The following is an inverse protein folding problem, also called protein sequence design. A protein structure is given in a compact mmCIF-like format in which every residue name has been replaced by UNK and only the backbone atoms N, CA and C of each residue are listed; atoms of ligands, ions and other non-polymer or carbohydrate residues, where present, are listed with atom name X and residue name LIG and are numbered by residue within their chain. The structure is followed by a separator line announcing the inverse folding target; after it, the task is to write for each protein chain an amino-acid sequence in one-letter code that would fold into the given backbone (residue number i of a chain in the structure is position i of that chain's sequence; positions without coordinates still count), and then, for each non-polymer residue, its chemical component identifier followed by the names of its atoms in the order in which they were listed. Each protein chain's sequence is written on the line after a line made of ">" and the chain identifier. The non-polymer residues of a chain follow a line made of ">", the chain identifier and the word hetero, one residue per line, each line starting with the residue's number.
data_IF_594759504654
#
_entry.id   IF_594759504654
#
_cell.length_a   1.000
_cell.length_b   1.000
_cell.length_c   1.000
_cell.angle_alpha   90.00
_cell.angle_beta   90.00
_cell.angle_gamma   90.00
#
_symmetry.space_group_name_H-M   'P 1'
#
loop_
_entity.id
_entity.type
_entity.pdbx_description
1 polymer ?
#
# COMPACT_ATOMS: atom_id res chain seq x y z
N UNK A 1 9.52 -2.81 13.94
CA UNK A 1 9.47 -2.32 12.52
C UNK A 1 8.02 -2.85 11.49
N UNK A 2 7.65 -1.52 10.87
CA UNK A 2 6.30 -1.25 10.01
C UNK A 2 6.90 -0.98 8.89
N UNK A 3 6.32 -1.66 7.55
CA UNK A 3 6.78 -1.84 6.21
C UNK A 3 5.36 -1.08 5.37
N UNK A 4 6.05 -0.18 4.80
CA UNK A 4 4.20 0.22 3.87
C UNK A 4 4.86 0.27 2.25
N UNK A 5 3.29 -0.16 2.12
CA UNK A 5 3.07 -0.26 0.26
C UNK A 5 2.43 0.68 0.31
N UNK A 6 2.37 1.11 -1.33
CA UNK A 6 1.26 1.65 -2.19
C UNK A 6 -0.08 0.26 -2.33
N UNK A 7 -1.19 0.66 -2.96
CA UNK A 7 -2.49 -0.04 -3.42
C UNK A 7 -1.93 -0.23 -5.00
N UNK A 8 -2.39 -0.87 -5.82
CA UNK A 8 -2.79 -1.16 -7.00
C UNK A 8 -4.26 -0.65 -7.90
N UNK A 9 -3.63 0.51 -8.73
CA UNK A 9 -5.04 0.44 -9.59
C UNK A 9 -5.65 -0.34 -10.21
N UNK A 10 -5.56 -1.93 -10.02
CA UNK A 10 -5.76 -2.67 -10.96
C UNK A 10 -6.49 -3.89 -9.86
N UNK A 11 -7.28 -4.27 -10.01
CA UNK A 11 -8.06 -5.52 -8.69
C UNK A 11 -8.21 -6.86 -9.46
N UNK A 12 -7.61 -7.98 -9.01
CA UNK A 12 -8.20 -9.23 -9.91
C UNK A 12 -8.85 -10.18 -8.33
N UNK A 13 -10.18 -9.79 -8.82
CA UNK A 13 -11.07 -10.02 -7.56
C UNK A 13 -12.14 -11.98 -8.16
N UNK A 14 -10.90 -12.18 -9.28
CA UNK A 14 -11.44 -13.49 -10.01
C UNK A 14 -10.04 -14.41 -9.87
N UNK A 15 -10.26 -15.04 -8.68
CA UNK A 15 -9.03 -15.54 -7.58
C UNK A 15 -9.49 -16.37 -7.25
N UNK A 16 -9.11 -17.85 -7.14
CA UNK A 16 -9.40 -18.65 -5.84
C UNK A 16 -8.83 -18.06 -4.51
N UNK A 17 -9.20 -17.91 -3.63
CA UNK A 17 -8.31 -17.40 -2.36
C UNK A 17 -8.40 -18.62 -1.22
N UNK A 18 -7.28 -18.79 -0.86
CA UNK A 18 -6.51 -20.08 0.07
C UNK A 18 -7.29 -19.37 1.32
N UNK A 19 -8.06 -20.60 1.84
CA UNK A 19 -8.39 -20.18 3.53
C UNK A 19 -7.13 -19.79 4.30
N UNK A 20 -7.55 -19.00 4.50
CA UNK A 20 -6.61 -17.91 5.62
C UNK A 20 -7.43 -17.14 6.56
N UNK A 21 -7.07 -17.54 7.77
CA UNK A 21 -7.65 -16.49 8.94
C UNK A 21 -7.68 -14.84 8.77
N UNK A 22 -8.58 -14.72 7.63
CA UNK A 22 -8.81 -13.16 6.89
C UNK A 22 -9.14 -12.23 8.11
N UNK A 23 -8.63 -10.91 8.01
CA UNK A 23 -8.82 -10.28 8.79
C UNK A 23 -9.95 -8.66 7.90
N UNK A 24 -10.52 -7.89 8.84
CA UNK A 24 -11.12 -6.80 8.23
C UNK A 24 -10.55 -5.24 8.86
N UNK A 25 -11.30 -4.56 7.42
CA UNK A 25 -10.44 -3.55 7.22
C UNK A 25 -10.59 -2.53 8.80
N UNK A 26 -9.71 -1.56 9.47
CA UNK A 26 -9.78 -1.03 10.92
C UNK A 26 -10.58 0.25 10.55
N UNK A 27 -10.82 0.83 9.38
CA UNK A 27 -11.22 1.97 9.45
C UNK A 27 -12.83 1.69 8.77
N UNK A 28 -13.58 0.94 8.99
CA UNK A 28 -14.90 0.60 8.34
C UNK A 28 -15.36 1.69 8.15
N UNK A 29 -15.54 2.76 9.45
CA UNK A 29 -16.98 3.23 9.65
C UNK A 29 -16.48 4.53 8.92
N UNK A 30 -15.42 4.85 8.43
CA UNK A 30 -14.60 6.12 7.79
C UNK A 30 -14.84 5.76 6.31
N UNK A 31 -14.62 4.50 5.56
CA UNK A 31 -14.75 3.81 4.73
C UNK A 31 -16.33 3.93 4.07
N UNK A 32 -16.86 3.50 5.09
CA UNK A 32 -18.68 3.55 4.49
C UNK A 32 -19.08 5.05 4.63
N UNK A 33 -18.68 5.99 5.13
CA UNK A 33 -18.72 6.99 5.00
C UNK A 33 -18.72 7.84 3.50
N UNK A 34 -17.18 7.67 3.47
CA UNK A 34 -17.02 8.11 2.06
C UNK A 34 -17.46 6.87 0.81
N UNK A 35 -17.61 5.81 0.61
CA UNK A 35 -18.79 5.36 -0.04
C UNK A 35 -19.63 5.46 -0.59
N UNK A 36 -20.43 6.64 0.38
CA UNK A 36 -21.87 7.05 0.64
C UNK A 36 -21.11 8.35 -0.36
N UNK A 37 -20.50 8.80 -0.05
CA UNK A 37 -20.31 10.11 -1.07
C UNK A 37 -19.94 9.63 -2.38
N UNK A 38 -19.47 8.52 -2.68
CA UNK A 38 -18.78 8.16 -3.73
C UNK A 38 -20.27 7.79 -4.97
N UNK A 39 -20.99 7.32 -4.42
CA UNK A 39 -22.15 6.96 -4.47
C UNK A 39 -22.95 7.48 -5.07
N UNK A 40 -22.95 8.46 -4.81
CA UNK A 40 -24.07 10.22 -5.04
C UNK A 40 -23.02 10.17 -6.83
N UNK A 41 -21.86 10.34 -7.32
CA UNK A 41 -21.66 10.23 -8.35
C UNK A 41 -21.93 10.04 -9.55
N UNK A 42 -22.54 10.42 -10.39
CA UNK A 42 -22.43 9.68 -11.89
C UNK A 42 -21.05 9.33 -12.20
N UNK A 43 -20.99 8.50 -13.74
CA UNK A 43 -19.71 7.85 -14.33
C UNK A 43 -19.14 8.79 -14.80
N UNK A 44 -20.13 10.17 -15.09
CA UNK A 44 -18.90 11.26 -15.70
C UNK A 44 -18.12 11.87 -14.82
N UNK A 45 -19.00 11.98 -13.41
CA UNK A 45 -18.38 12.84 -12.32
C UNK A 45 -16.95 11.86 -12.03
N UNK A 46 -17.13 10.59 -12.12
CA UNK A 46 -16.06 9.63 -11.23
C UNK A 46 -14.38 9.94 -12.75
N UNK A 47 -15.28 9.98 -14.04
CA UNK A 47 -14.38 10.33 -15.28
C UNK A 47 -13.55 11.29 -15.00
N UNK A 48 -14.06 12.19 -14.89
CA UNK A 48 -13.98 13.91 -14.73
C UNK A 48 -12.66 13.92 -13.24
N UNK A 49 -13.45 13.02 -12.17
CA UNK A 49 -12.55 13.17 -10.78
C UNK A 49 -11.37 12.55 -10.86
N UNK A 50 -11.23 11.63 -11.41
CA UNK A 50 -10.45 10.51 -11.82
C UNK A 50 -9.51 10.34 -12.71
N UNK A 51 -9.69 11.27 -13.95
CA UNK A 51 -8.96 11.19 -14.99
C UNK A 51 -9.03 9.49 -15.70
N UNK A 52 -9.86 9.14 -15.95
CA UNK A 52 -10.38 7.57 -16.21
C UNK A 52 -10.93 7.97 -17.74
N UNK A 53 -10.64 6.68 -18.41
CA UNK A 53 -11.69 6.45 -19.35
C UNK A 53 -12.88 6.26 -19.80
N UNK A 54 -14.15 6.05 -20.07
CA UNK A 54 -15.46 6.07 -19.81
C UNK A 54 -15.88 4.30 -19.16
N UNK A 55 -15.40 3.61 -19.83
CA UNK A 55 -15.16 2.23 -19.36
C UNK A 55 -14.44 1.98 -17.96
N UNK A 56 -13.79 2.94 -17.29
CA UNK A 56 -13.30 2.67 -16.19
C UNK A 56 -14.15 3.75 -15.20
N UNK A 57 -14.64 4.80 -15.96
CA UNK A 57 -15.87 5.24 -14.78
C UNK A 57 -16.90 4.42 -14.20
N UNK A 58 -17.46 3.39 -15.87
CA UNK A 58 -18.53 3.14 -15.76
C UNK A 58 -18.18 2.07 -14.70
N UNK A 59 -17.11 1.57 -14.92
CA UNK A 59 -16.46 0.49 -13.94
C UNK A 59 -16.75 0.57 -12.43
N UNK A 60 -16.07 1.83 -11.94
CA UNK A 60 -16.01 2.39 -10.50
C UNK A 60 -17.49 2.79 -10.21
N UNK A 61 -18.52 3.51 -11.00
CA UNK A 61 -19.96 3.70 -10.70
C UNK A 61 -20.43 2.71 -9.94
N UNK A 62 -20.59 1.64 -11.06
CA UNK A 62 -20.84 -0.12 -10.62
C UNK A 62 -20.42 -0.03 -9.40
N UNK A 63 -19.04 -0.43 -8.66
CA UNK A 63 -18.31 -0.97 -7.85
C UNK A 63 -18.92 -0.20 -6.41
N UNK A 64 -19.17 1.45 -6.58
CA UNK A 64 -19.69 2.36 -5.32
C UNK A 64 -21.27 1.99 -5.28
N UNK A 65 -21.99 1.56 -6.21
CA UNK A 65 -23.13 1.43 -6.11
C UNK A 65 -23.65 0.46 -5.77
N UNK A 66 -22.91 -0.75 -5.91
CA UNK A 66 -22.91 -2.15 -5.01
C UNK A 66 -21.72 -2.22 -4.09
N UNK A 67 -21.02 -1.52 -3.56
CA UNK A 67 -20.20 -1.61 -1.81
C UNK A 67 -21.26 -1.83 -0.95
N UNK A 68 -20.69 -2.56 -0.41
CA UNK A 68 -21.27 -2.90 1.14
C UNK A 68 -20.41 -2.71 2.10
N UNK A 69 -21.52 -2.47 3.37
CA UNK A 69 -20.82 -2.87 4.67
C UNK A 69 -20.43 -3.51 5.18
N UNK A 70 -20.63 -5.12 4.28
CA UNK A 70 -20.33 -6.09 5.08
C UNK A 70 -18.87 -6.57 4.14
N UNK A 71 -17.69 -7.40 4.88
CA UNK A 71 -16.90 -7.86 4.39
C UNK A 71 -17.12 -8.92 4.33
N UNK A 72 -17.03 -9.81 3.27
CA UNK A 72 -16.88 -11.25 3.68
C UNK A 72 -17.21 -11.98 1.95
N UNK A 73 -16.57 -13.32 1.98
CA UNK A 73 -15.99 -14.00 0.61
C UNK A 73 -17.99 -14.04 0.10
N UNK A 74 -18.10 -14.12 -0.89
CA UNK A 74 -17.15 -14.01 -1.96
C UNK A 74 -16.82 -12.65 -2.83
N UNK A 75 -17.64 -11.60 -2.03
CA UNK A 75 -17.70 -10.03 -2.43
C UNK A 75 -16.05 -9.32 -1.94
N UNK A 76 -15.74 -9.88 -0.78
CA UNK A 76 -14.66 -8.92 -0.02
C UNK A 76 -13.79 -10.13 -0.28
N UNK A 77 -12.17 -9.87 -0.69
CA UNK A 77 -11.12 -10.32 -0.69
C UNK A 77 -9.92 -10.05 0.23
N UNK A 78 -8.92 -10.77 0.56
CA UNK A 78 -7.86 -10.54 1.18
C UNK A 78 -6.83 -9.21 0.05
N UNK A 79 -6.46 -8.34 1.02
CA UNK A 79 -5.96 -6.91 -0.05
C UNK A 79 -4.50 -7.30 -0.52
N UNK A 80 -3.56 -7.73 -0.23
CA UNK A 80 -2.36 -8.40 -0.59
C UNK A 80 -2.78 -9.63 -1.70
N UNK A 81 -3.82 -10.58 -1.77
CA UNK A 81 -4.05 -11.05 -2.85
C UNK A 81 -4.79 -10.90 -4.15
N UNK A 82 -5.86 -9.43 -4.36
CA UNK A 82 -6.29 -8.68 -5.26
C UNK A 82 -5.68 -8.01 -5.99
N UNK A 83 -5.23 -6.47 -5.10
CA UNK A 83 -3.98 -6.01 -5.70
C UNK A 83 -3.06 -6.77 -6.97
N UNK A 84 -3.34 -5.97 -8.37
CA UNK A 84 -2.58 -6.34 -8.90
C UNK A 84 -1.69 -5.38 -9.93
N UNK A 85 -0.62 -5.78 -9.77
CA UNK A 85 0.62 -4.20 -10.39
C UNK A 85 1.99 -4.90 -9.97
N UNK A 86 2.99 -4.54 -10.54
CA UNK A 86 4.49 -4.39 -10.04
C UNK A 86 4.62 -4.46 -9.27
N UNK A 87 4.15 -3.82 -8.01
CA UNK A 87 4.73 -4.11 -6.33
C UNK A 87 3.85 -5.52 -6.19
N UNK A 88 2.71 -5.48 -6.24
CA UNK A 88 2.01 -6.75 -6.03
C UNK A 88 2.76 -8.13 -6.73
N UNK A 89 2.91 -8.00 -7.93
CA UNK A 89 4.03 -9.21 -8.82
C UNK A 89 5.40 -9.29 -8.03
N UNK A 90 6.22 -8.12 -6.91
CA UNK A 90 6.97 -8.44 -6.87
C UNK A 90 6.94 -9.14 -5.37
N UNK A 91 6.15 -8.71 -5.09
CA UNK A 91 5.26 -9.13 -3.40
C UNK A 91 5.58 -10.58 -3.37
N UNK A 92 4.48 -11.40 -4.40
CA UNK A 92 4.03 -12.41 -4.76
C UNK A 92 3.73 -13.20 -3.82
N UNK A 93 2.89 -12.59 -2.96
CA UNK A 93 2.09 -12.82 -2.07
C UNK A 93 1.10 -14.73 -1.86
N UNK A 94 1.36 -15.02 -2.94
CA UNK A 94 0.69 -16.49 -3.60
C UNK A 94 1.47 -17.55 -2.71
N UNK A 95 2.88 -17.19 -2.52
CA UNK A 95 3.76 -18.42 -2.01
C UNK A 95 4.11 -18.15 -0.73
N UNK A 96 3.61 -17.27 0.00
CA UNK A 96 3.75 -17.39 1.42
C UNK A 96 3.02 -18.47 2.48
N UNK A 97 3.86 -19.03 3.46
CA UNK A 97 3.48 -20.09 4.33
C UNK A 97 2.30 -19.47 5.22
N UNK A 98 2.03 -19.90 6.27
CA UNK A 98 1.41 -19.53 7.31
C UNK A 98 2.17 -18.46 8.46
N UNK A 99 3.17 -18.73 8.37
CA UNK A 99 4.20 -17.89 9.02
C UNK A 99 4.37 -16.28 8.44
N UNK A 100 4.62 -16.92 7.29
CA UNK A 100 4.94 -15.49 6.22
C UNK A 100 3.57 -14.64 6.62
N UNK A 101 1.73 -15.46 6.33
CA UNK A 101 1.24 -14.19 6.62
C UNK A 101 0.79 -13.89 7.97
N UNK A 102 1.23 -14.54 9.25
CA UNK A 102 0.70 -14.31 10.88
C UNK A 102 2.30 -12.61 10.29
N UNK A 103 3.87 -12.87 9.98
CA UNK A 103 4.30 -12.35 10.62
C UNK A 103 3.94 -10.99 9.65
N UNK A 104 3.86 -10.40 7.78
CA UNK A 104 3.00 -9.75 7.41
C UNK A 104 1.84 -9.01 7.76
N UNK A 105 0.92 -9.89 8.49
CA UNK A 105 -0.15 -9.35 9.17
C UNK A 105 0.29 -8.33 10.20
N UNK A 106 1.58 -8.67 10.71
CA UNK A 106 2.32 -7.70 11.93
C UNK A 106 3.04 -6.37 11.15
N UNK A 107 3.35 -6.82 10.56
CA UNK A 107 4.72 -5.80 10.09
C UNK A 107 4.07 -5.26 8.58
N UNK A 108 3.30 -5.14 8.14
CA UNK A 108 2.92 -5.02 6.47
C UNK A 108 1.85 -4.08 6.47
N UNK A 109 1.68 -2.89 5.84
CA UNK A 109 0.75 -2.32 5.56
C UNK A 109 0.46 -2.25 4.81
N UNK A 110 -0.97 -1.63 3.99
CA UNK A 110 -1.37 -0.86 2.62
C UNK A 110 -2.13 0.27 2.70
N UNK A 111 -1.35 0.94 2.06
CA UNK A 111 -2.12 2.81 2.49
C UNK A 111 -2.90 2.59 1.56
N UNK A 112 -4.06 3.37 1.41
CA UNK A 112 -5.38 3.13 0.59
C UNK A 112 -5.86 4.59 0.61
N UNK A 113 -6.44 5.17 -0.65
CA UNK A 113 -7.44 6.59 -0.08
C UNK A 113 -8.84 6.01 -0.27
N UNK A 114 -9.34 4.93 -0.36
CA UNK A 114 -10.70 4.62 0.54
C UNK A 114 -10.57 4.05 1.44
N UNK A 115 -9.95 2.73 2.29
CA UNK A 115 -9.61 2.35 3.61
C UNK A 115 -8.70 3.13 4.44
N UNK A 116 -8.13 4.21 4.04
CA UNK A 116 -6.93 4.63 4.87
C UNK A 116 -5.78 3.80 4.83
N UNK A 117 -5.65 2.87 5.81
CA UNK A 117 -4.62 1.66 6.19
C UNK A 117 -5.34 0.43 6.08
N UNK A 118 -4.29 -0.36 5.44
CA UNK A 118 -5.17 -2.21 5.39
C UNK A 118 -3.63 -2.66 6.06
N UNK A 119 -4.04 -4.02 5.99
CA UNK A 119 -3.53 -4.92 6.59
C UNK A 119 -3.43 -6.06 5.58
N UNK A 120 -2.28 -6.88 5.17
CA UNK A 120 -2.64 -7.88 3.92
C UNK A 120 -3.31 -8.56 3.71
N UNK A 121 -4.13 -9.34 4.95
CA UNK A 121 -5.51 -10.28 5.00
C UNK A 121 -6.62 -9.73 5.38
N UNK A 122 -6.88 -7.97 5.37
CA UNK A 122 -8.14 -7.42 5.50
C UNK A 122 -8.83 -7.72 4.25
N UNK A 123 -10.09 -8.08 4.14
CA UNK A 123 -11.21 -8.25 3.49
C UNK A 123 -11.69 -7.05 3.00
N UNK A 124 -11.32 -6.65 1.60
CA UNK A 124 -11.50 -5.60 0.62
C UNK A 124 -12.60 -5.63 -0.54
N UNK A 125 -13.38 -4.92 -0.81
CA UNK A 125 -14.30 -4.63 -1.91
C UNK A 125 -13.87 -4.23 -3.42
N UNK A 126 -13.79 -4.22 -4.55
CA UNK A 126 -13.66 -4.27 -5.74
C UNK A 126 -13.32 -2.00 -5.56
N UNK A 127 -12.72 -1.35 -5.99
CA UNK A 127 -12.31 0.04 -5.81
C UNK A 127 -11.80 0.28 -7.25
N UNK A 128 -12.18 1.88 -6.79
CA UNK A 128 -10.74 2.93 -6.95
C UNK A 128 -10.55 4.28 -7.11
N UNK A 129 -9.61 4.40 -5.85
CA UNK A 129 -9.80 5.88 -5.32
C UNK A 129 -8.52 6.15 -5.06
N UNK A 130 -7.22 6.10 -6.16
CA UNK A 130 -5.87 6.73 -5.31
C UNK A 130 -6.38 7.96 -4.13
N UNK A 131 -4.74 8.00 -3.44
CA UNK A 131 -5.04 9.11 -2.28
C UNK A 131 -5.02 10.52 -2.82
N UNK A 132 -4.30 10.94 -3.93
CA UNK A 132 -4.03 12.23 -4.60
C UNK A 132 -5.15 12.73 -5.33
N UNK A 133 -6.18 11.76 -5.37
CA UNK A 133 -7.65 12.12 -5.94
C UNK A 133 -7.92 13.64 -5.47
N UNK A 134 -8.81 14.59 -6.62
CA UNK A 134 -9.09 15.82 -5.53
C UNK A 134 -10.52 15.74 -4.81
N UNK A 135 -10.93 14.76 -4.21
CA UNK A 135 -12.51 14.61 -3.60
C UNK A 135 -12.48 15.59 -2.61
N UNK A 136 -13.17 16.36 -2.84
CA UNK A 136 -13.59 16.95 -1.41
C UNK A 136 -14.82 16.45 -0.67
N UNK A 137 -15.77 16.94 0.32
CA UNK A 137 -17.08 15.76 0.95
C UNK A 137 -16.83 16.45 2.31
N UNK A 138 -17.87 16.38 2.50
CA UNK A 138 -18.71 16.71 4.44
C UNK A 138 -17.26 17.57 5.37
N UNK A 139 -17.36 18.78 4.63
CA UNK A 139 -16.42 19.87 4.84
C UNK A 139 -14.62 19.74 4.77
N UNK A 140 -14.05 18.56 4.13
CA UNK A 140 -12.88 17.79 4.02
C UNK A 140 -12.70 18.30 2.45
N UNK A 141 -10.90 18.89 2.55
CA UNK A 141 -10.95 19.81 0.87
C UNK A 141 -10.47 18.86 0.34
N UNK A 142 -9.77 17.16 1.05
CA UNK A 142 -9.63 16.25 0.01
C UNK A 142 -9.00 14.80 0.88
N UNK A 143 -8.34 13.61 0.45
CA UNK A 143 -8.39 12.20 1.28
C UNK A 143 -7.31 12.83 2.30
N UNK A 144 -6.37 13.68 2.16
CA UNK A 144 -5.58 14.00 2.96
C UNK A 144 -6.04 14.49 4.08
N UNK A 145 -6.73 15.18 3.93
CA UNK A 145 -7.38 15.76 5.23
C UNK A 145 -8.26 14.81 6.08
N UNK A 146 -8.51 14.18 5.70
CA UNK A 146 -9.62 12.47 5.79
C UNK A 146 -9.18 11.95 6.61
N UNK A 147 -7.90 11.31 6.01
CA UNK A 147 -7.25 10.41 6.62
C UNK A 147 -6.30 10.61 7.41
N UNK A 148 -5.15 11.56 7.23
CA UNK A 148 -3.99 12.03 8.12
C UNK A 148 -3.74 11.90 9.42
N UNK A 149 -5.02 12.62 10.18
CA UNK A 149 -4.80 11.80 11.34
C UNK A 149 -5.27 10.62 12.23
N UNK A 150 -6.04 9.97 11.96
CA UNK A 150 -6.61 8.78 11.73
C UNK A 150 -5.57 7.98 11.63
N UNK A 151 -4.91 7.70 10.47
CA UNK A 151 -4.09 6.55 10.28
C UNK A 151 -2.64 7.19 10.88
N UNK A 152 -2.36 8.53 11.49
CA UNK A 152 -0.77 8.56 11.95
C UNK A 152 -1.39 8.24 13.17
N UNK A 153 -2.25 8.39 13.83
CA UNK A 153 -2.46 7.78 15.41
C UNK A 153 -2.46 5.84 15.27
N UNK A 154 -2.86 5.08 14.43
CA UNK A 154 -3.28 4.27 14.59
C UNK A 154 -1.21 3.74 14.19
N UNK A 155 -1.19 4.16 13.23
CA UNK A 155 0.61 3.93 13.28
C UNK A 155 1.58 4.14 14.01
N UNK A 156 1.27 5.26 15.24
CA UNK A 156 1.44 4.94 16.50
C UNK A 156 1.42 4.49 17.39
N UNK A 157 -0.14 3.47 17.62
CA UNK A 157 -0.03 2.76 18.04
C UNK A 157 0.88 1.35 17.59
N UNK A 158 0.32 1.15 16.95
CA UNK A 158 1.48 -0.34 16.11
C UNK A 158 2.49 0.13 16.56
N UNK A 159 3.76 1.33 16.22
CA UNK A 159 4.62 1.60 16.42
C UNK A 159 5.06 1.24 17.94
N UNK A 160 4.23 1.74 18.98
CA UNK A 160 4.72 1.64 20.48
C UNK A 160 4.50 0.35 21.23
N UNK A 161 3.87 -0.58 20.67
CA UNK A 161 4.29 -1.92 20.50
C UNK A 161 5.48 -2.49 20.35
N UNK A 162 6.28 -1.82 19.65
CA UNK A 162 7.80 -2.65 19.17
C UNK A 162 8.85 -1.77 19.91
N UNK A 163 10.24 -2.33 20.37
CA UNK A 163 10.73 -1.73 20.81
C UNK A 163 11.63 -1.19 20.57
N UNK A 164 11.49 -1.40 19.50
CA UNK A 164 13.13 -0.68 18.65
C UNK A 164 12.26 -0.01 17.42
N UNK A 165 11.51 1.01 17.23
CA UNK A 165 9.74 1.45 16.25
C UNK A 165 10.84 1.73 15.06
N UNK A 166 10.86 1.46 13.76
CA UNK A 166 10.96 2.36 12.82
C UNK A 166 10.42 1.36 11.60
N UNK A 167 9.94 2.48 10.48
CA UNK A 167 9.26 2.66 9.71
C UNK A 167 10.15 2.18 8.37
N UNK A 168 9.81 1.04 7.34
CA UNK A 168 10.53 1.07 6.10
C UNK A 168 9.17 1.85 4.98
N UNK A 169 9.35 2.88 4.61
CA UNK A 169 8.27 3.34 3.34
C UNK A 169 9.16 3.04 1.92
N UNK A 170 8.19 1.95 1.66
CA UNK A 170 7.95 1.14 -0.03
C UNK A 170 6.90 2.09 -0.44
N UNK A 171 6.15 2.66 0.07
CA UNK A 171 4.76 3.45 -0.98
C UNK A 171 5.36 4.27 -1.59
N UNK A 172 4.83 5.02 -2.65
CA UNK A 172 4.95 6.27 -3.06
C UNK A 172 4.65 7.40 -2.19
N UNK A 173 5.42 8.44 -2.67
CA UNK A 173 5.26 9.88 -1.93
C UNK A 173 3.77 10.04 -1.95
N UNK A 174 3.29 9.63 -2.99
CA UNK A 174 1.60 9.85 -3.09
C UNK A 174 0.87 9.25 -1.92
N UNK A 175 1.20 8.13 -1.94
CA UNK A 175 0.81 7.57 -0.15
C UNK A 175 1.11 7.65 0.91
N UNK A 176 2.08 7.78 0.73
CA UNK A 176 2.91 8.28 1.98
C UNK A 176 2.96 9.59 3.17
N UNK A 177 2.46 10.42 2.12
CA UNK A 177 1.67 11.80 2.02
C UNK A 177 0.91 11.73 3.41
N UNK A 178 0.10 11.05 3.43
CA UNK A 178 -1.26 10.69 4.28
C UNK A 178 -0.57 10.29 5.81
N UNK A 179 0.81 10.05 5.96
CA UNK A 179 1.54 10.29 7.21
C UNK A 179 1.81 11.58 7.75
N UNK A 180 1.68 12.14 9.01
CA UNK A 180 2.08 12.61 9.66
C UNK A 180 3.60 12.40 10.18
N UNK A 181 4.90 12.61 9.95
CA UNK A 181 5.89 11.96 10.23
C UNK A 181 6.57 12.94 11.51
N UNK A 182 5.81 14.55 11.73
CA UNK A 182 6.12 15.09 12.73
C UNK A 182 5.70 14.29 14.06
N UNK A 183 4.18 13.97 13.80
CA UNK A 183 3.95 13.45 15.11
C UNK A 183 4.41 11.71 15.17
N UNK A 184 4.55 11.03 14.22
CA UNK A 184 5.29 9.67 14.41
C UNK A 184 6.62 9.73 15.68
N UNK A 185 7.43 10.69 15.10
CA UNK A 185 8.97 11.10 15.81
C UNK A 185 9.87 9.43 15.47
N UNK A 186 9.32 8.84 14.56
CA UNK A 186 9.92 7.57 14.58
C UNK A 186 11.17 7.68 13.02
N UNK A 187 12.03 6.88 13.35
CA UNK A 187 12.98 6.64 11.98
C UNK A 187 12.28 6.21 10.66
N UNK A 188 11.98 6.94 9.49
CA UNK A 188 12.22 6.29 8.54
C UNK A 188 12.84 6.27 7.50
N UNK A 189 12.94 4.93 6.99
CA UNK A 189 13.90 4.46 6.22
C UNK A 189 13.25 4.48 4.49
N UNK A 190 13.56 4.83 3.55
CA UNK A 190 13.48 4.62 2.40
C UNK A 190 13.81 4.05 1.46
N UNK A 191 13.60 2.65 1.19
CA UNK A 191 14.59 1.91 0.17
C UNK A 191 14.22 2.53 -0.89
N UNK A 192 15.17 3.11 -2.03
CA UNK A 192 15.08 3.72 -3.33
C UNK A 192 16.08 2.85 -4.64
N UNK A 193 14.98 2.43 -5.55
CA UNK A 193 16.10 1.28 -6.75
C UNK A 193 16.25 2.19 -7.97
N UNK A 194 17.65 2.03 -8.10
CA UNK A 194 17.86 2.68 -9.52
C UNK A 194 19.04 1.65 -10.33
N UNK A 195 18.31 1.90 -11.66
CA UNK A 195 19.51 1.08 -12.67
C UNK A 195 20.29 1.94 -13.44
N UNK A 196 20.95 0.86 -13.80
CA UNK A 196 22.35 1.46 -14.98
C UNK A 196 21.84 1.80 -15.43
N UNK A 197 21.45 3.07 -16.71
CA UNK A 197 21.11 3.51 -18.19
C UNK A 197 22.96 4.29 -18.42
N UNK A 198 23.42 3.58 -19.24
CA UNK A 198 24.78 3.97 -19.65
C UNK A 198 25.72 4.81 -19.05
N UNK A 199 26.20 4.26 -17.77
CA UNK A 199 27.35 5.06 -16.93
C UNK A 199 26.44 5.69 -15.66
N UNK A 200 24.48 5.77 -16.03
CA UNK A 200 23.98 6.50 -14.62
C UNK A 200 23.43 5.92 -13.92
N UNK A 201 22.68 5.99 -12.46
CA UNK A 201 22.02 5.24 -11.68
C UNK A 201 20.30 5.71 -12.01
N UNK A 202 19.48 5.45 -12.58
CA UNK A 202 18.54 6.32 -13.18
C UNK A 202 17.11 5.41 -11.82
N UNK A 203 16.05 6.12 -11.81
CA UNK A 203 14.82 5.01 -11.31
C UNK A 203 14.20 4.84 -12.58
N UNK A 204 13.92 3.44 -13.01
CA UNK A 204 12.89 2.78 -14.00
C UNK A 204 11.68 2.68 -13.16
N UNK A 205 10.41 3.65 -12.98
CA UNK A 205 9.29 3.24 -12.13
C UNK A 205 9.09 1.87 -12.06
N UNK A 206 8.74 1.20 -13.28
CA UNK A 206 8.36 0.09 -13.11
C UNK A 206 9.40 -1.30 -12.57
N UNK A 207 11.00 -1.12 -12.51
CA UNK A 207 11.38 -2.06 -11.95
C UNK A 207 11.60 -1.57 -10.48
N UNK A 208 11.46 -0.50 -10.00
CA UNK A 208 11.28 0.25 -8.84
C UNK A 208 10.26 0.22 -8.29
N UNK A 209 8.65 -0.54 -8.94
CA UNK A 209 7.59 -1.00 -7.99
C UNK A 209 7.67 -1.96 -8.16
N UNK A 210 8.56 -3.13 -8.72
CA UNK A 210 8.70 -4.69 -8.80
C UNK A 210 9.81 -4.98 -7.47
N UNK A 211 10.81 -4.18 -7.24
CA UNK A 211 11.77 -3.96 -6.18
C UNK A 211 10.91 -3.92 -5.02
N UNK A 212 10.28 -2.74 -4.71
CA UNK A 212 9.83 -2.25 -3.64
C UNK A 212 8.34 -3.56 -3.25
N UNK A 213 7.99 -4.48 -4.05
CA UNK A 213 7.18 -5.99 -3.54
C UNK A 213 8.50 -6.63 -3.30
N UNK A 214 9.59 -6.54 -3.97
CA UNK A 214 10.15 -8.08 -3.67
C UNK A 214 11.06 -7.44 -2.36
N UNK A 215 11.54 -6.49 -2.17
CA UNK A 215 12.05 -5.66 -0.75
C UNK A 215 10.30 -6.31 0.65
N UNK A 216 9.34 -5.89 -0.12
CA UNK A 216 8.42 -6.12 1.43
C UNK A 216 8.50 -7.56 1.08
N UNK A 217 8.24 -8.40 0.47
CA UNK A 217 8.47 -10.09 0.36
C UNK A 217 9.69 -10.58 1.03
N UNK A 218 11.03 -10.13 0.53
CA UNK A 218 12.66 -10.32 1.73
C UNK A 218 12.24 -10.04 3.23
N UNK A 219 12.10 -8.77 3.73
CA UNK A 219 11.45 -8.61 4.81
C UNK A 219 10.31 -9.49 5.25
N UNK A 220 9.58 -9.86 4.92
CA UNK A 220 8.30 -10.79 5.00
C UNK A 220 8.86 -12.46 5.38
N UNK A 221 9.54 -12.90 4.55
CA UNK A 221 9.83 -14.46 4.30
C UNK A 221 11.01 -14.63 5.25
N UNK A 222 12.50 -13.52 5.35
CA UNK A 222 13.01 -13.25 6.22
C UNK A 222 12.98 -12.87 7.64
N UNK A 223 11.50 -12.49 7.97
CA UNK A 223 11.37 -12.29 9.58
C UNK A 223 12.01 -11.03 9.86
N UNK A 224 12.05 -9.86 8.97
CA UNK A 224 13.14 -9.63 8.83
C UNK A 224 12.47 -8.03 10.60
N UNK A 225 13.23 -7.47 11.54
CA UNK A 225 12.92 -6.41 11.97
C UNK A 225 13.79 -6.00 12.51
N UNK A 226 15.00 -6.15 12.52
CA UNK A 226 16.46 -5.09 12.27
C UNK A 226 16.29 -4.25 10.81
N UNK A 227 16.20 -3.06 11.02
CA UNK A 227 16.51 -2.36 9.87
C UNK A 227 17.26 -2.37 8.75
N UNK A 228 18.66 -2.54 9.34
CA UNK A 228 20.31 -2.79 8.48
C UNK A 228 20.18 -4.35 8.50
N UNK A 229 19.03 -5.25 8.24
CA UNK A 229 19.36 -5.99 7.18
C UNK A 229 18.86 -6.40 6.20
N UNK A 230 17.97 -5.11 5.79
CA UNK A 230 17.69 -4.57 4.05
C UNK A 230 18.44 -4.74 3.60
N UNK A 231 20.05 -4.17 3.91
CA UNK A 231 20.99 -3.69 3.22
C UNK A 231 21.31 -5.11 2.20
N UNK A 232 21.06 -6.16 3.01
CA UNK A 232 21.35 -8.12 2.08
C UNK A 232 20.52 -7.94 1.17
N UNK A 233 19.68 -7.63 0.81
CA UNK A 233 18.79 -7.29 -0.31
C UNK A 233 19.30 -7.40 -1.69
N UNK A 234 19.34 -8.29 -1.93
CA UNK A 234 20.18 -9.40 -3.65
C UNK A 234 19.46 -9.03 -4.71
N UNK A 235 17.98 -9.53 -4.86
CA UNK A 235 16.90 -10.00 -6.19
C UNK A 235 16.88 -9.13 -7.19
N UNK A 236 17.25 -9.83 -8.20
CA UNK A 236 17.10 -9.02 -9.44
C UNK A 236 18.85 -8.57 -9.68
N UNK A 237 19.61 -8.88 -8.89
CA UNK A 237 20.74 -7.86 -8.79
C UNK A 237 21.22 -6.94 -8.18
N UNK A 238 20.07 -6.19 -7.78
CA UNK A 238 20.20 -5.01 -6.89
C UNK A 238 21.17 -5.20 -5.61
N UNK A 239 21.89 -4.25 -4.99
CA UNK A 239 22.80 -4.55 -4.30
C UNK A 239 22.97 -3.33 -3.81
N UNK A 240 22.85 -3.27 -2.29
CA UNK A 240 22.92 -2.21 -1.78
C UNK A 240 24.07 -1.13 -2.00
N UNK A 241 24.26 0.39 -1.80
CA UNK A 241 24.99 1.42 -2.69
C UNK A 241 25.21 2.40 -1.53
N UNK A 242 26.02 2.19 -0.18
CA UNK A 242 26.28 2.77 0.29
C UNK A 242 26.88 4.53 -0.07
N UNK A 243 27.51 4.59 -1.03
CA UNK A 243 27.78 6.18 -1.74
C UNK A 243 26.62 6.71 -1.75
N UNK A 244 25.75 6.22 -2.53
CA UNK A 244 24.88 6.45 -2.93
C UNK A 244 23.16 6.96 -1.80
N UNK A 245 23.66 5.73 -0.73
CA UNK A 245 22.61 6.25 0.24
C UNK A 245 22.92 7.69 1.51
N UNK A 246 21.64 7.86 1.88
CA UNK A 246 21.79 8.82 2.91
C UNK A 246 21.37 7.90 4.09
N UNK A 247 21.06 9.37 5.46
CA UNK A 247 20.32 8.72 6.64
C UNK A 247 19.15 7.95 6.63
N UNK A 248 17.90 8.59 5.71
CA UNK A 248 16.87 8.11 5.57
C UNK A 248 16.27 7.50 4.05
N UNK A 249 17.45 7.48 3.15
CA UNK A 249 17.49 7.26 1.77
C UNK A 249 18.27 5.71 1.40
N UNK A 250 17.98 4.60 1.92
CA UNK A 250 18.70 4.09 1.12
C UNK A 250 18.94 2.95 -0.41
N UNK A 251 19.76 3.41 -0.96
CA UNK A 251 19.69 3.23 -2.74
C UNK A 251 20.17 1.60 -3.10
N UNK A 252 19.69 1.30 -3.96
CA UNK A 252 19.82 0.04 -4.29
C UNK A 252 20.11 0.09 -5.51
N UNK A 253 21.05 -0.11 -6.15
CA UNK A 253 21.52 -0.33 -7.71
C UNK A 253 21.74 -1.58 -8.12
N UNK A 254 21.48 -1.49 -9.55
CA UNK A 254 21.82 -2.70 -10.34
C UNK A 254 22.18 -2.57 -11.58
N UNK A 255 23.10 -3.29 -12.35
CA UNK A 255 23.74 -3.46 -13.97
C UNK A 255 24.68 -2.15 -13.76
#
# INVERSE_FOLDING_TARGET
>A
MLTFLSPAKSLNFEIEVPQLDYSQPLFKQETAKLVEQLKQLSAADIKNLMHVSDNIAQLNYERYKNFRNSFQLPYAKPAALVFTGEVYKGLHANDYTAEDWQFAQEHLRILSGLYGMLRPLDLIQPYRLEMGTKFSFNGYKNLYEYWKEKVTEEIKKELSKQENPVIINLASAEYFKVIDKKILDTEIITPVFKDNKNGTYKTIMMYAKNARGKMASFIVKNKITNPEHLKAFDEDGYIFNKLLSGNSEWVFTRG
#
